data_IF_287727974706
#
_entry.id   IF_287727974706
#
_cell.length_a   1.000
_cell.length_b   1.000
_cell.length_c   1.000
_cell.angle_alpha   90.00
_cell.angle_beta   90.00
_cell.angle_gamma   90.00
#
_symmetry.space_group_name_H-M   'P 1'
#
loop_
_entity.id
_entity.type
_entity.pdbx_description
1 polymer ?
#
# COMPACT_ATOMS: atom_id res chain seq x y z
N UNK A 1 -2.30 -0.18 -2.28
CA UNK A 1 -2.94 -1.76 -3.03
C UNK A 1 -2.35 -2.03 -4.35
N UNK A 2 -1.95 -1.01 -5.40
CA UNK A 2 -1.59 -1.23 -6.39
C UNK A 2 -0.30 -2.04 -6.66
N UNK A 3 0.56 -1.17 -5.67
CA UNK A 3 1.70 -2.36 -5.42
C UNK A 3 2.15 -3.65 -4.72
N UNK A 4 0.65 -3.33 -4.24
CA UNK A 4 0.76 -4.98 -3.23
C UNK A 4 0.41 -6.33 -4.11
N UNK A 5 -0.36 -5.70 -5.22
CA UNK A 5 -0.90 -6.85 -6.23
C UNK A 5 0.29 -7.14 -7.43
N UNK A 6 0.63 -6.05 -7.39
CA UNK A 6 2.01 -6.17 -8.69
C UNK A 6 3.16 -7.10 -8.05
N UNK A 7 3.00 -7.39 -6.72
CA UNK A 7 4.13 -8.07 -6.08
C UNK A 7 3.79 -9.56 -5.53
N UNK A 8 2.43 -10.17 -6.49
CA UNK A 8 2.01 -11.33 -6.18
C UNK A 8 3.02 -12.32 -7.05
N UNK A 9 4.39 -12.91 -6.50
CA UNK A 9 5.16 -13.79 -7.14
C UNK A 9 4.45 -14.86 -7.01
N UNK A 10 3.83 -15.34 -8.49
CA UNK A 10 3.23 -17.13 -8.36
C UNK A 10 3.79 -17.85 -7.81
N UNK A 11 4.81 -17.79 -7.88
CA UNK A 11 5.93 -19.13 -7.42
C UNK A 11 5.83 -19.59 -6.05
N UNK A 12 4.97 -18.64 -4.53
CA UNK A 12 4.87 -18.90 -3.65
C UNK A 12 3.68 -20.05 -3.73
N UNK A 13 2.64 -19.94 -4.61
CA UNK A 13 1.14 -21.19 -5.07
C UNK A 13 2.09 -22.47 -4.96
N UNK A 14 2.52 -22.61 -4.18
CA UNK A 14 2.86 -24.90 -4.58
C UNK A 14 4.42 -25.25 -3.35
N UNK A 15 4.15 -25.35 -2.27
CA UNK A 15 5.00 -26.76 -1.58
C UNK A 15 4.71 -26.48 -0.27
N UNK A 16 3.87 -27.23 0.38
CA UNK A 16 3.74 -27.73 1.88
C UNK A 16 5.34 -28.41 2.42
N UNK A 17 5.79 -28.13 3.36
CA UNK A 17 5.97 -28.82 4.61
C UNK A 17 7.73 -29.28 4.40
N UNK A 18 8.67 -28.71 4.86
CA UNK A 18 9.05 -29.71 6.48
C UNK A 18 10.07 -28.72 6.73
N UNK A 19 10.20 -28.94 8.49
CA UNK A 19 10.69 -28.19 9.48
C UNK A 19 12.16 -28.40 9.55
N UNK A 20 12.91 -27.30 9.02
CA UNK A 20 14.45 -26.86 9.34
C UNK A 20 14.61 -25.42 10.32
N UNK A 21 15.11 -26.01 11.64
CA UNK A 21 15.55 -24.89 12.21
C UNK A 21 16.72 -24.02 11.33
N UNK A 22 16.27 -22.17 11.25
CA UNK A 22 16.66 -21.44 10.59
C UNK A 22 17.55 -20.65 11.56
N UNK A 23 18.84 -20.42 10.83
CA UNK A 23 19.59 -19.71 11.43
C UNK A 23 19.11 -17.82 10.46
N UNK A 24 18.87 -17.24 11.09
CA UNK A 24 18.53 -15.82 10.37
C UNK A 24 19.95 -15.32 9.36
N UNK A 25 19.52 -15.52 8.90
CA UNK A 25 19.63 -15.42 6.64
C UNK A 25 19.47 -13.31 7.13
N UNK A 26 19.90 -12.34 6.72
CA UNK A 26 19.77 -11.36 6.49
C UNK A 26 18.16 -11.31 5.77
N UNK A 27 17.34 -10.37 5.43
CA UNK A 27 16.24 -10.15 4.42
C UNK A 27 16.96 -9.70 3.31
N UNK A 28 16.88 -10.45 1.98
CA UNK A 28 17.24 -10.20 0.76
C UNK A 28 16.37 -9.19 0.40
N UNK A 29 16.90 -7.80 -0.53
CA UNK A 29 16.37 -6.80 -0.67
C UNK A 29 16.20 -6.79 -1.91
N UNK A 30 15.22 -6.58 -2.87
CA UNK A 30 15.12 -6.84 -4.22
C UNK A 30 14.32 -5.56 -4.53
N UNK A 31 15.20 -4.76 -5.49
CA UNK A 31 14.98 -3.36 -6.21
C UNK A 31 14.31 -3.64 -7.54
N UNK A 32 13.09 -3.25 -7.60
CA UNK A 32 12.52 -3.44 -8.98
C UNK A 32 11.95 -2.27 -9.58
N UNK A 33 12.23 -1.87 -10.38
CA UNK A 33 11.47 -0.98 -11.57
C UNK A 33 9.70 -1.49 -11.75
N UNK A 34 8.86 -0.88 -11.35
CA UNK A 34 7.49 -0.70 -11.40
C UNK A 34 7.14 0.56 -12.61
N UNK A 35 6.60 0.01 -13.68
CA UNK A 35 6.46 0.94 -14.77
C UNK A 35 4.64 1.41 -14.83
N UNK A 36 4.22 2.63 -14.18
CA UNK A 36 3.11 2.99 -14.31
C UNK A 36 2.35 2.99 -15.67
N UNK A 37 0.93 3.41 -15.18
CA UNK A 37 0.06 3.26 -16.89
C UNK A 37 0.61 4.43 -17.48
N UNK A 38 1.29 5.76 -17.21
CA UNK A 38 1.72 6.72 -17.70
C UNK A 38 3.08 6.32 -18.07
N UNK A 39 3.71 4.95 -18.09
CA UNK A 39 5.11 5.07 -18.56
C UNK A 39 6.20 5.33 -17.86
N UNK A 40 5.76 5.81 -16.86
CA UNK A 40 6.34 6.32 -15.16
C UNK A 40 7.75 5.54 -14.90
N UNK A 41 8.73 5.12 -15.04
CA UNK A 41 9.33 4.22 -13.58
C UNK A 41 9.32 4.15 -12.27
N UNK A 42 8.71 3.74 -11.74
CA UNK A 42 8.38 3.91 -9.89
C UNK A 42 9.73 2.97 -9.67
N UNK A 43 10.75 3.42 -8.95
CA UNK A 43 11.22 2.72 -7.70
C UNK A 43 10.93 1.91 -6.48
N UNK A 44 10.93 0.74 -6.91
CA UNK A 44 9.90 -0.11 -5.39
C UNK A 44 11.24 -0.99 -5.05
N UNK A 45 10.87 -0.85 -3.65
CA UNK A 45 11.64 -1.89 -3.05
C UNK A 45 11.34 -2.78 -2.30
N UNK A 46 11.51 -4.01 -2.57
CA UNK A 46 10.65 -4.97 -2.14
C UNK A 46 11.73 -5.80 -0.85
N UNK A 47 11.29 -6.04 0.21
CA UNK A 47 12.01 -6.81 1.25
C UNK A 47 11.54 -8.11 1.67
N UNK A 48 12.15 -9.28 1.49
CA UNK A 48 10.86 -10.53 2.14
C UNK A 48 12.31 -10.84 3.18
N UNK A 49 11.18 -10.86 4.90
CA UNK A 49 11.65 -10.77 5.71
C UNK A 49 11.14 -12.10 6.37
N UNK A 50 10.57 -12.79 5.39
CA UNK A 50 10.10 -14.34 6.02
C UNK A 50 9.20 -14.67 4.49
N UNK A 51 8.94 -15.90 4.45
CA UNK A 51 8.80 -17.04 3.07
C UNK A 51 7.74 -15.95 2.62
N UNK A 52 6.36 -15.83 3.79
CA UNK A 52 4.96 -15.55 3.63
C UNK A 52 4.92 -14.27 3.77
N UNK A 53 6.12 -13.08 4.21
CA UNK A 53 5.94 -11.47 5.01
C UNK A 53 6.47 -11.05 3.64
N UNK A 54 6.62 -9.92 3.20
CA UNK A 54 6.65 -8.67 2.16
C UNK A 54 6.73 -7.36 2.67
N UNK A 55 8.13 -6.45 2.59
CA UNK A 55 7.61 -4.90 3.21
C UNK A 55 8.44 -4.62 1.91
N UNK A 56 7.25 -3.85 1.80
CA UNK A 56 7.55 -2.64 0.05
C UNK A 56 7.22 -1.30 0.33
N UNK A 57 8.41 -0.51 0.24
CA UNK A 57 8.97 1.09 0.51
C UNK A 57 8.77 1.68 -1.27
N UNK A 58 8.04 2.81 -1.10
CA UNK A 58 8.73 3.44 -2.85
C UNK A 58 8.43 4.90 -2.23
N UNK A 59 8.66 6.04 -3.31
CA UNK A 59 9.07 7.13 -3.17
C UNK A 59 8.91 8.24 -4.42
N UNK A 60 7.59 8.97 -4.79
CA UNK A 60 7.18 9.96 -5.79
C UNK A 60 7.25 11.17 -5.33
N UNK A 61 7.57 12.04 -6.03
CA UNK A 61 7.40 13.14 -6.51
C UNK A 61 6.07 13.87 -7.02
N UNK A 62 4.77 14.00 -6.83
CA UNK A 62 3.61 14.53 -7.19
C UNK A 62 3.82 15.90 -7.45
N UNK A 63 3.16 16.60 -8.75
CA UNK A 63 3.45 17.85 -8.84
C UNK A 63 2.54 18.69 -8.26
N UNK A 64 2.14 18.71 -7.28
CA UNK A 64 0.88 19.13 -6.72
C UNK A 64 1.27 19.06 -5.03
N UNK A 65 0.52 20.84 -4.62
CA UNK A 65 0.62 20.67 -3.13
C UNK A 65 0.47 19.95 -2.26
N UNK A 66 1.06 19.76 -1.34
CA UNK A 66 1.07 18.88 0.52
C UNK A 66 -0.94 18.61 0.16
N UNK A 67 -1.37 19.60 0.47
CA UNK A 67 -2.75 19.63 0.64
C UNK A 67 -4.02 19.20 -0.12
N UNK A 68 -3.79 19.13 -1.42
CA UNK A 68 -4.14 18.95 -2.24
C UNK A 68 -4.26 17.30 -2.54
N UNK A 69 -2.74 17.21 -2.44
CA UNK A 69 -2.77 15.17 -2.26
C UNK A 69 -3.48 14.85 -1.15
N UNK A 70 -3.08 15.45 -0.05
CA UNK A 70 -4.15 14.76 0.67
C UNK A 70 -5.51 14.81 1.01
N UNK A 71 -5.91 15.52 0.42
CA UNK A 71 -7.24 15.85 0.45
C UNK A 71 -7.89 14.39 -0.60
N UNK A 72 -7.12 14.39 -1.49
CA UNK A 72 -6.99 13.33 -2.48
C UNK A 72 -7.17 11.86 -1.29
N UNK A 73 -6.29 11.77 -0.88
CA UNK A 73 -5.78 10.60 -0.17
C UNK A 73 -6.65 10.26 0.97
N UNK A 74 -6.73 11.26 1.64
CA UNK A 74 -7.75 11.22 2.78
C UNK A 74 -9.97 10.95 2.09
N UNK A 75 -9.77 10.89 1.11
CA UNK A 75 -11.27 11.08 0.39
C UNK A 75 -11.57 9.66 0.39
N UNK A 76 -11.65 9.06 1.44
CA UNK A 76 -11.66 7.32 1.14
C UNK A 76 -12.95 6.94 0.38
N UNK A 77 -14.00 7.77 0.88
CA UNK A 77 -15.16 6.72 -0.31
C UNK A 77 -15.10 7.15 -1.76
N UNK A 78 -13.75 8.06 -2.19
CA UNK A 78 -13.89 8.56 -3.76
C UNK A 78 -12.66 8.16 -4.02
N UNK A 79 -11.37 7.23 -3.51
CA UNK A 79 -9.83 7.11 -3.29
C UNK A 79 -9.92 6.06 -4.32
N UNK A 80 -11.11 4.74 -4.67
CA UNK A 80 -11.27 3.98 -5.63
C UNK A 80 -10.94 4.65 -7.12
N UNK A 81 -11.43 5.70 -7.63
CA UNK A 81 -11.72 7.00 -8.71
C UNK A 81 -10.05 6.72 -9.13
N UNK A 82 -9.21 6.96 -8.26
CA UNK A 82 -7.92 7.45 -8.66
C UNK A 82 -6.85 6.51 -8.45
N UNK A 83 -7.09 5.59 -7.54
CA UNK A 83 -6.06 4.44 -7.69
C UNK A 83 -6.51 3.42 -8.74
N UNK A 84 -5.41 3.28 -9.40
CA UNK A 84 -5.68 1.91 -10.10
C UNK A 84 -5.89 0.45 -10.17
N UNK A 85 -6.52 -0.47 -10.13
CA UNK A 85 -6.64 -2.08 -9.62
C UNK A 85 -7.59 -1.94 -8.17
N UNK A 86 -7.68 -0.70 -7.79
CA UNK A 86 -8.62 -0.47 -6.36
C UNK A 86 -10.17 -0.57 -6.59
N UNK A 87 -11.03 -1.27 -6.60
CA UNK A 87 -12.10 -1.85 -7.27
C UNK A 87 -13.24 -1.36 -6.36
N UNK A 88 -12.98 -0.83 -4.58
CA UNK A 88 -13.75 -0.43 -3.85
C UNK A 88 -13.11 0.23 -2.56
N UNK A 89 -13.27 1.00 -1.98
CA UNK A 89 -12.74 2.08 -1.29
C UNK A 89 -13.98 2.85 -0.22
N UNK A 90 -14.78 2.62 0.54
CA UNK A 90 -15.24 3.35 1.32
C UNK A 90 -15.23 3.13 3.04
N UNK A 91 -16.12 4.51 3.84
CA UNK A 91 -15.49 4.13 4.78
C UNK A 91 -16.78 2.96 5.70
N UNK A 92 -16.32 2.47 6.77
CA UNK A 92 -17.66 1.55 7.54
C UNK A 92 -17.38 2.73 8.54
N UNK A 93 -18.39 1.52 9.45
CA UNK A 93 -18.67 1.95 11.10
C UNK A 93 -17.15 1.64 11.71
N UNK A 94 -16.75 2.55 12.91
CA UNK A 94 -16.42 2.45 13.67
C UNK A 94 -16.60 2.51 15.15
N UNK A 95 -16.81 1.48 16.03
CA UNK A 95 -17.30 1.81 17.68
C UNK A 95 -16.85 3.07 18.46
N UNK A 96 -15.95 2.84 17.80
CA UNK A 96 -15.36 4.49 18.70
C UNK A 96 -14.71 5.81 18.18
N UNK A 97 -15.65 5.85 17.05
CA UNK A 97 -15.58 7.18 16.24
C UNK A 97 -14.14 7.15 15.61
N UNK A 98 -13.24 5.94 15.35
CA UNK A 98 -12.15 6.25 14.79
C UNK A 98 -12.61 5.78 12.84
N UNK A 99 -11.77 6.02 12.08
CA UNK A 99 -11.48 5.99 10.81
C UNK A 99 -11.50 4.42 10.42
N UNK A 100 -12.71 3.48 9.82
CA UNK A 100 -12.55 2.29 9.28
C UNK A 100 -13.03 2.47 8.05
N UNK A 101 -12.08 1.62 7.15
CA UNK A 101 -12.56 1.58 5.85
C UNK A 101 -12.42 0.39 5.44
N UNK A 102 -13.01 -0.47 4.27
CA UNK A 102 -13.31 -1.21 3.28
C UNK A 102 -12.26 -1.34 1.99
N UNK A 103 -11.64 -1.90 1.29
CA UNK A 103 -10.77 -1.67 0.57
C UNK A 103 -10.82 -3.42 -0.29
N UNK A 104 -11.44 -3.15 -1.59
CA UNK A 104 -10.87 -4.44 -2.77
C UNK A 104 -10.11 -3.69 -4.06
N UNK A 105 -8.64 -4.69 -3.79
CA UNK A 105 -8.00 -4.64 -4.70
C UNK A 105 -8.44 -5.69 -5.83
N UNK A 106 -8.16 -5.34 -7.18
CA UNK A 106 -8.57 -6.17 -8.53
C UNK A 106 -7.16 -6.18 -9.31
N UNK A 107 -6.68 -7.67 -9.92
CA UNK A 107 -6.25 -7.32 -10.50
C UNK A 107 -5.66 -8.47 -11.51
N UNK A 108 -5.58 -8.68 -12.72
CA UNK A 108 -5.65 -9.75 -14.48
C UNK A 108 -4.47 -10.18 -14.27
N UNK A 109 -4.03 -11.39 -14.11
CA UNK A 109 -3.00 -12.34 -13.92
C UNK A 109 -3.28 -13.01 -14.52
N UNK A 110 -1.98 -13.71 -15.60
CA UNK A 110 -2.23 -14.80 -16.66
C UNK A 110 -4.16 -14.92 -17.12
N UNK A 111 -4.74 -14.11 -17.26
CA UNK A 111 -6.25 -14.40 -17.86
C UNK A 111 -7.26 -14.46 -16.50
N UNK A 112 -6.86 -14.61 -15.50
CA UNK A 112 -7.48 -14.68 -14.16
C UNK A 112 -7.39 -13.45 -13.46
N UNK A 113 -8.78 -12.87 -12.97
CA UNK A 113 -9.00 -12.17 -11.81
C UNK A 113 -8.75 -12.13 -10.94
N UNK A 114 -7.86 -11.60 -10.02
CA UNK A 114 -7.22 -11.81 -8.32
C UNK A 114 -8.23 -10.63 -7.85
N UNK A 115 -8.80 -11.29 -6.78
CA UNK A 115 -9.34 -10.03 -5.88
C UNK A 115 -8.81 -10.14 -4.34
N UNK A 116 -8.46 -9.15 -3.79
CA UNK A 116 -7.98 -9.20 -2.05
C UNK A 116 -8.49 -8.22 -1.75
N UNK A 117 -9.56 -8.36 -0.44
CA UNK A 117 -9.92 -7.54 0.75
C UNK A 117 -9.44 -7.47 1.73
N UNK A 118 -9.36 -5.94 2.52
CA UNK A 118 -9.22 -5.43 3.66
C UNK A 118 -10.12 -4.86 3.72
N UNK A 119 -10.28 -4.18 5.97
CA UNK A 119 -10.95 -3.86 6.45
C UNK A 119 -9.68 -3.16 7.02
N UNK A 120 -9.59 -1.78 7.20
CA UNK A 120 -8.70 -1.03 7.88
C UNK A 120 -8.69 -0.14 9.06
N UNK A 121 -7.76 0.20 9.65
CA UNK A 121 -8.30 1.18 10.66
C UNK A 121 -7.09 2.22 10.37
N UNK A 122 -7.64 3.46 10.04
CA UNK A 122 -6.88 4.24 9.72
C UNK A 122 -6.38 5.47 11.39
N UNK A 123 -5.18 5.94 11.16
CA UNK A 123 -5.08 7.22 11.64
C UNK A 123 -4.27 8.16 10.34
N UNK A 124 -4.69 9.59 10.70
CA UNK A 124 -4.22 10.64 9.68
C UNK A 124 -3.57 11.59 10.96
N UNK A 125 -2.49 11.86 10.70
CA UNK A 125 -1.43 12.76 11.64
C UNK A 125 -1.03 13.98 11.01
N UNK A 126 -1.32 14.80 11.18
CA UNK A 126 -1.07 16.48 10.36
C UNK A 126 -0.09 16.84 11.19
N UNK A 127 0.98 17.14 11.45
CA UNK A 127 1.76 17.76 11.97
C UNK A 127 1.67 19.14 11.95
N UNK A 128 1.70 19.45 10.21
CA UNK A 128 1.75 20.72 10.31
C UNK A 128 1.40 21.10 8.75
N UNK A 129 1.25 21.72 7.76
CA UNK A 129 1.28 22.01 6.63
C UNK A 129 2.03 20.90 5.58
N UNK A 130 3.00 20.57 6.18
CA UNK A 130 3.87 20.54 5.31
C UNK A 130 4.27 19.01 5.61
N UNK A 131 4.19 18.36 6.84
CA UNK A 131 4.43 17.13 6.95
C UNK A 131 3.02 16.64 7.24
N UNK A 132 3.00 15.53 6.53
CA UNK A 132 1.34 14.31 7.37
C UNK A 132 1.51 13.12 6.92
N UNK A 133 1.32 12.49 7.66
CA UNK A 133 1.20 10.69 7.58
C UNK A 133 -0.45 10.20 7.62
N UNK A 134 -0.30 9.26 6.75
CA UNK A 134 -1.90 8.19 7.10
C UNK A 134 -0.94 7.18 7.35
N UNK A 135 -1.13 6.67 8.28
CA UNK A 135 -1.42 4.94 9.33
C UNK A 135 -2.14 4.46 9.12
N UNK A 136 -1.78 3.18 8.75
CA UNK A 136 -3.14 1.97 8.49
C UNK A 136 -2.50 0.67 9.08
N UNK A 137 -3.75 -0.19 10.06
CA UNK A 137 -3.66 -1.45 10.64
C UNK A 137 -4.54 -1.93 10.09
N UNK A 138 -4.40 -3.48 9.70
CA UNK A 138 -5.56 -4.30 9.16
C UNK A 138 -6.64 -4.64 10.44
N UNK A 139 -7.74 -4.24 10.41
CA UNK A 139 -8.46 -4.76 11.25
C UNK A 139 -8.97 -6.41 11.25
N UNK A 140 -9.55 -6.29 9.77
CA UNK A 140 -10.07 -7.70 9.36
C UNK A 140 -9.76 -8.23 7.53
N UNK A 141 -9.60 -9.14 7.58
CA UNK A 141 -9.23 -9.83 6.56
C UNK A 141 -9.29 -11.26 5.74
N UNK A 142 -10.28 -11.41 4.76
CA UNK A 142 -9.67 -13.13 4.47
C UNK A 142 -8.53 -13.86 3.82
N UNK A 143 -7.89 -12.43 3.09
CA UNK A 143 -6.87 -12.40 1.93
C UNK A 143 -5.55 -12.68 2.57
N UNK A 144 -5.44 -11.28 4.44
CA UNK A 144 -4.47 -10.97 4.34
C UNK A 144 -4.54 -11.83 6.00
N UNK A 145 -3.35 -12.49 6.59
CA UNK A 145 -2.67 -12.54 8.35
C UNK A 145 -1.99 -11.37 8.85
N UNK A 146 -1.73 -10.43 7.98
CA UNK A 146 -0.95 -9.07 8.50
C UNK A 146 -1.28 -8.32 7.53
N UNK A 147 -1.39 -7.04 8.04
CA UNK A 147 -1.46 -5.82 6.42
C UNK A 147 -0.89 -4.90 7.71
N UNK A 148 -0.09 -3.88 6.98
CA UNK A 148 -0.55 -2.14 7.80
C UNK A 148 0.81 -1.30 7.23
N UNK A 149 1.03 -0.22 7.18
CA UNK A 149 1.71 0.35 6.71
C UNK A 149 1.43 2.19 7.02
N UNK A 150 2.43 2.84 6.20
CA UNK A 150 1.91 3.72 6.03
C UNK A 150 2.14 4.73 4.73
N UNK A 151 1.56 6.19 4.98
CA UNK A 151 1.81 6.71 3.47
C UNK A 151 2.35 8.28 4.09
N UNK A 152 3.41 8.81 3.89
CA UNK A 152 3.74 9.70 4.85
C UNK A 152 3.93 11.19 3.14
N UNK A 153 3.45 12.13 3.61
CA UNK A 153 3.56 13.18 2.30
C UNK A 153 4.62 14.48 3.00
N UNK A 154 5.72 14.99 2.60
CA UNK A 154 6.60 15.88 2.92
C UNK A 154 6.40 16.85 1.48
N UNK A 155 6.51 18.35 1.98
CA UNK A 155 6.21 19.72 1.34
C UNK A 155 7.66 19.41 0.43
N UNK A 156 7.88 19.81 -0.86
CA UNK A 156 9.30 19.80 -1.63
C UNK A 156 8.91 21.48 -2.70
N UNK A 157 10.42 21.81 -3.24
CA UNK A 157 10.36 22.97 -4.02
C UNK A 157 9.37 23.73 -3.81
N UNK A 158 9.68 24.27 -2.46
CA UNK A 158 9.06 25.38 -2.36
C UNK A 158 7.31 24.90 -2.12
N UNK A 159 6.81 23.72 -1.75
CA UNK A 159 5.29 23.72 -1.30
C UNK A 159 4.61 23.77 -2.58
N UNK A 160 5.18 23.48 -3.86
CA UNK A 160 4.74 23.17 -4.91
C UNK A 160 4.06 21.91 -5.34
N UNK A 161 5.09 20.97 -4.80
CA UNK A 161 5.04 19.65 -5.14
C UNK A 161 4.88 19.10 -3.44
N UNK A 162 4.54 17.60 -3.76
CA UNK A 162 4.57 16.99 -2.52
C UNK A 162 5.20 15.05 -3.06
N UNK A 163 6.18 15.15 -1.98
CA UNK A 163 7.39 14.07 -1.87
C UNK A 163 6.45 12.91 -1.17
N UNK A 164 5.97 12.02 -1.95
CA UNK A 164 4.87 10.75 -1.01
C UNK A 164 5.63 9.64 -0.86
N UNK A 165 5.42 9.07 0.47
CA UNK A 165 6.53 7.89 0.60
C UNK A 165 5.47 6.46 1.23
#
# INVERSE_FOLDING_TARGET
>A
MSAFLNTLDLTSLGKSSKTAVSFRKPAAVRRQVMVGQNGRALKVDIQRPAANKRKISSSIVIQEATPVVWKVLTDYNRLAEFIPNLAISRRRFHPNGGIRIEQCGVQSILGFEFKASVVLDMLEVNKNKMDREIRFQMHDSRDFKEFSGKWALKSVNNDRDTLLR
#
